data_IF_228695409825
#
_entry.id   IF_228695409825
#
_cell.length_a   1.000
_cell.length_b   1.000
_cell.length_c   1.000
_cell.angle_alpha   90.00
_cell.angle_beta   90.00
_cell.angle_gamma   90.00
#
_symmetry.space_group_name_H-M   'P 1'
#
loop_
_entity.id
_entity.type
_entity.pdbx_description
1 polymer ?
#
# COMPACT_ATOMS: atom_id res chain seq x y z
N UNK A 1 -22.46 -39.22 -14.66
CA UNK A 1 -21.42 -38.67 -14.12
C UNK A 1 -21.59 -36.97 -13.65
N UNK A 2 -22.29 -36.36 -12.75
CA UNK A 2 -22.65 -34.96 -12.24
C UNK A 2 -21.33 -34.44 -11.38
N UNK A 3 -20.20 -34.03 -11.90
CA UNK A 3 -18.74 -33.80 -11.76
C UNK A 3 -19.79 -32.53 -10.65
N UNK A 4 -19.42 -32.96 -9.23
CA UNK A 4 -19.78 -32.13 -8.33
C UNK A 4 -19.28 -30.88 -8.47
N UNK A 5 -20.08 -29.21 -8.56
CA UNK A 5 -19.20 -28.55 -8.60
C UNK A 5 -17.83 -28.01 -7.46
N UNK A 6 -16.99 -27.85 -7.82
CA UNK A 6 -16.02 -27.53 -6.90
C UNK A 6 -16.47 -26.20 -5.78
N UNK A 7 -16.22 -26.19 -4.68
CA UNK A 7 -16.89 -25.10 -3.72
C UNK A 7 -15.49 -24.48 -3.14
N UNK A 8 -15.06 -23.36 -3.24
CA UNK A 8 -14.47 -22.48 -2.70
C UNK A 8 -14.87 -21.51 -2.05
N UNK A 9 -13.96 -21.51 -0.51
CA UNK A 9 -14.28 -20.39 -0.05
C UNK A 9 -13.31 -19.01 -0.39
N UNK A 10 -13.24 -17.77 -0.39
CA UNK A 10 -12.61 -16.94 -0.09
C UNK A 10 -12.86 -16.25 1.29
N UNK A 11 -11.26 -16.12 1.71
CA UNK A 11 -11.46 -15.40 2.90
C UNK A 11 -10.81 -14.04 3.15
N UNK A 12 -11.95 -12.84 2.94
CA UNK A 12 -11.28 -11.56 3.18
C UNK A 12 -11.79 -10.99 1.73
N UNK A 13 -12.63 -10.12 1.44
CA UNK A 13 -13.33 -9.61 0.48
C UNK A 13 -12.69 -8.21 0.19
N UNK A 14 -11.63 -7.80 0.19
CA UNK A 14 -10.83 -6.47 -0.34
C UNK A 14 -10.30 -6.77 -1.83
N UNK A 15 -9.39 -6.26 -2.46
CA UNK A 15 -8.82 -6.07 -3.86
C UNK A 15 -8.61 -7.30 -3.96
N UNK A 16 -7.35 -8.27 -3.66
CA UNK A 16 -7.01 -9.49 -3.30
C UNK A 16 -8.79 -10.78 -3.62
N UNK A 17 -9.27 -10.61 -2.84
CA UNK A 17 -10.47 -11.34 -2.56
C UNK A 17 -11.23 -10.75 -3.74
N UNK A 18 -11.75 -10.08 -4.56
CA UNK A 18 -12.51 -9.94 -5.03
C UNK A 18 -11.80 -10.94 -6.79
N UNK A 19 -10.75 -10.27 -6.81
CA UNK A 19 -9.63 -11.02 -7.82
C UNK A 19 -9.54 -12.21 -8.11
N UNK A 20 -9.37 -12.83 -6.66
CA UNK A 20 -9.17 -14.07 -6.90
C UNK A 20 -10.89 -14.71 -6.92
N UNK A 21 -11.77 -14.55 -6.21
CA UNK A 21 -13.35 -14.57 -7.18
C UNK A 21 -13.38 -15.18 -8.30
N UNK A 22 -13.02 -13.80 -9.00
CA UNK A 22 -12.99 -13.69 -10.44
C UNK A 22 -12.66 -14.66 -11.28
N UNK A 23 -10.80 -14.72 -11.05
CA UNK A 23 -10.23 -15.69 -11.42
C UNK A 23 -10.19 -17.27 -11.34
N UNK A 24 -10.65 -17.51 -10.07
CA UNK A 24 -11.51 -18.97 -10.04
C UNK A 24 -12.66 -19.14 -10.57
N UNK A 25 -13.96 -17.72 -10.98
CA UNK A 25 -14.63 -18.52 -11.93
C UNK A 25 -14.29 -18.55 -13.28
N UNK A 26 -13.32 -18.23 -13.99
CA UNK A 26 -13.05 -18.17 -14.70
C UNK A 26 -12.46 -19.63 -15.18
N UNK A 27 -11.62 -19.98 -14.17
CA UNK A 27 -10.47 -20.93 -13.72
C UNK A 27 -11.46 -22.55 -13.72
N UNK A 28 -12.40 -22.21 -13.33
CA UNK A 28 -13.20 -23.28 -12.51
C UNK A 28 -14.81 -22.92 -13.15
N UNK A 29 -15.18 -22.95 -14.47
CA UNK A 29 -16.80 -22.75 -14.48
C UNK A 29 -17.08 -23.81 -14.16
N UNK A 30 -18.32 -23.29 -13.12
CA UNK A 30 -19.40 -24.01 -12.35
C UNK A 30 -19.16 -24.27 -11.29
N UNK A 31 -17.76 -23.56 -10.57
CA UNK A 31 -17.77 -23.11 -9.33
C UNK A 31 -18.38 -22.73 -8.02
N UNK A 32 -18.85 -23.37 -6.96
CA UNK A 32 -19.68 -22.53 -5.91
C UNK A 32 -18.76 -21.61 -5.30
N UNK A 33 -19.11 -20.28 -5.49
CA UNK A 33 -18.03 -19.28 -4.55
C UNK A 33 -18.72 -18.60 -3.49
N UNK A 34 -18.24 -18.57 -2.26
CA UNK A 34 -18.52 -18.03 -1.06
C UNK A 34 -17.37 -17.08 -0.48
N UNK A 35 -17.98 -15.85 -0.10
CA UNK A 35 -16.47 -14.75 0.38
C UNK A 35 -17.04 -14.38 1.56
N UNK A 36 -15.83 -14.27 2.16
CA UNK A 36 -16.58 -14.08 3.70
C UNK A 36 -15.74 -12.45 4.16
N UNK A 37 -16.28 -11.51 4.30
CA UNK A 37 -15.48 -10.51 4.75
C UNK A 37 -16.38 -9.87 6.18
N UNK A 38 -15.71 -9.47 6.75
CA UNK A 38 -15.59 -9.01 8.31
C UNK A 38 -16.31 -7.47 8.11
N UNK A 39 -16.21 -6.81 7.29
CA UNK A 39 -16.73 -5.77 7.19
C UNK A 39 -18.09 -5.69 6.31
N UNK A 40 -19.22 -4.52 6.90
CA UNK A 40 -20.44 -4.52 5.84
C UNK A 40 -20.02 -3.59 4.71
N UNK A 41 -18.85 -2.89 4.91
CA UNK A 41 -18.73 -2.54 4.04
C UNK A 41 -17.29 -2.98 2.86
N UNK A 42 -17.90 -2.99 1.69
CA UNK A 42 -16.88 -4.03 0.91
C UNK A 42 -15.39 -2.98 0.37
N UNK A 43 -14.26 -3.54 -0.33
CA UNK A 43 -13.45 -2.44 -0.92
C UNK A 43 -11.99 -2.79 0.36
N UNK A 44 -11.90 -2.77 1.08
CA UNK A 44 -10.96 -3.09 1.93
C UNK A 44 -10.13 -1.63 1.83
N UNK A 45 -8.60 -2.17 1.59
CA UNK A 45 -7.63 -0.46 1.68
C UNK A 45 -8.29 0.30 -0.24
N UNK A 46 -8.42 -0.15 -1.33
CA UNK A 46 -9.39 0.28 -2.20
C UNK A 46 -10.97 0.72 -1.96
N UNK A 47 -10.70 1.74 -0.50
CA UNK A 47 -12.00 2.25 -0.53
C UNK A 47 -12.39 4.16 -0.14
N UNK A 48 -13.26 4.24 -0.43
CA UNK A 48 -13.55 5.56 -0.99
C UNK A 48 -14.62 6.38 -0.05
N UNK A 49 -14.85 7.36 0.68
CA UNK A 49 -15.60 8.13 1.22
C UNK A 49 -16.21 9.45 0.59
N UNK A 50 -17.75 9.47 0.22
CA UNK A 50 -18.08 10.92 -0.02
C UNK A 50 -18.57 11.81 1.24
N UNK A 51 -18.12 12.90 1.35
CA UNK A 51 -18.13 13.58 3.04
C UNK A 51 -18.62 14.96 2.18
N UNK A 52 -19.82 15.37 2.34
CA UNK A 52 -20.26 16.75 1.83
C UNK A 52 -19.85 17.09 0.51
N UNK A 53 -19.95 16.37 -0.47
CA UNK A 53 -19.44 16.41 -1.80
C UNK A 53 -18.23 16.60 -2.39
N UNK A 54 -16.84 15.67 -1.29
CA UNK A 54 -15.55 15.39 -1.52
C UNK A 54 -15.54 14.17 -1.43
N UNK A 55 -14.76 13.52 -2.19
CA UNK A 55 -14.15 11.66 -2.31
C UNK A 55 -12.92 12.02 -1.62
N UNK A 56 -13.09 11.15 -0.97
CA UNK A 56 -11.22 10.92 0.17
C UNK A 56 -11.01 9.47 0.33
N UNK A 57 -9.74 9.00 -0.52
CA UNK A 57 -9.69 8.10 -0.34
C UNK A 57 -8.93 7.13 0.48
N UNK A 58 -10.10 6.64 1.75
CA UNK A 58 -10.22 6.28 2.87
C UNK A 58 -8.79 5.33 3.59
N UNK A 59 -8.02 4.53 2.64
CA UNK A 59 -7.38 3.25 2.93
C UNK A 59 -5.93 4.04 2.20
N UNK A 60 -5.40 5.42 2.43
CA UNK A 60 -4.51 6.02 2.20
C UNK A 60 -4.44 6.34 0.47
N UNK A 61 -3.59 7.03 0.32
CA UNK A 61 -3.02 7.33 -1.47
C UNK A 61 -2.90 6.15 -2.10
N UNK A 62 -4.03 5.72 -2.89
CA UNK A 62 -3.53 4.69 -3.73
C UNK A 62 -3.73 4.82 -5.10
N UNK A 63 -3.06 5.04 -6.17
CA UNK A 63 -2.86 5.06 -7.71
C UNK A 63 -2.75 3.69 -8.61
N UNK A 64 -3.27 3.75 -9.83
CA UNK A 64 -2.94 2.65 -10.25
C UNK A 64 -1.41 2.72 -11.32
N UNK A 65 -0.53 2.30 -11.61
CA UNK A 65 0.49 1.99 -12.24
C UNK A 65 0.97 0.45 -11.61
N UNK A 66 2.08 0.17 -12.94
CA UNK A 66 2.51 -1.12 -13.06
C UNK A 66 3.69 -0.74 -13.76
N UNK A 67 5.19 -1.79 -13.74
CA UNK A 67 6.21 -1.88 -14.85
C UNK A 67 5.93 -2.68 -15.97
N UNK A 68 4.83 -3.96 -15.07
CA UNK A 68 4.27 -5.00 -15.86
C UNK A 68 3.17 -4.09 -17.00
N UNK A 69 3.54 -3.79 -18.10
CA UNK A 69 2.14 -3.49 -19.23
C UNK A 69 1.54 -4.02 -19.59
N UNK A 70 1.45 -5.32 -19.34
CA UNK A 70 0.53 -6.37 -19.70
C UNK A 70 -0.49 -6.06 -18.29
N UNK A 71 -0.19 -6.37 -16.97
CA UNK A 71 -0.63 -6.03 -16.07
C UNK A 71 -1.58 -4.63 -15.95
N UNK A 72 -0.95 -4.20 -15.86
CA UNK A 72 -1.59 -2.24 -16.46
C UNK A 72 -2.45 -2.02 -16.92
N UNK A 73 -2.49 -2.59 -18.09
CA UNK A 73 -3.29 -3.05 -19.44
C UNK A 73 -4.62 -3.49 -18.80
N UNK A 74 -4.53 -4.57 -18.17
CA UNK A 74 -5.82 -5.52 -17.52
C UNK A 74 -6.17 -4.86 -16.35
N UNK A 75 -5.41 -3.64 -15.43
CA UNK A 75 -5.90 -3.51 -14.39
C UNK A 75 -6.59 -2.14 -14.74
N UNK A 76 -6.50 -1.36 -15.32
CA UNK A 76 -6.59 -0.16 -16.54
C UNK A 76 -8.48 -0.62 -17.29
N UNK A 77 -8.43 -1.41 -18.13
CA UNK A 77 -9.39 -1.97 -18.91
C UNK A 77 -10.76 -2.61 -18.22
N UNK A 78 -10.48 -2.92 -16.62
CA UNK A 78 -11.32 -2.49 -15.45
C UNK A 78 -12.47 -1.74 -15.31
N UNK A 79 -11.52 -0.31 -15.80
CA UNK A 79 -12.54 0.77 -15.68
C UNK A 79 -12.93 1.06 -16.73
N UNK A 80 -13.21 0.54 -17.75
CA UNK A 80 -14.02 0.59 -19.08
C UNK A 80 -14.03 2.11 -20.36
N UNK A 81 -12.49 2.28 -19.95
CA UNK A 81 -12.36 4.05 -20.60
C UNK A 81 -12.76 5.21 -19.53
N UNK A 82 -13.28 5.02 -18.29
CA UNK A 82 -13.52 5.54 -16.87
C UNK A 82 -11.85 5.96 -16.03
N UNK A 83 -10.76 5.81 -16.79
CA UNK A 83 -9.38 6.12 -16.48
C UNK A 83 -9.09 7.30 -16.73
N UNK A 84 -7.98 8.31 -15.69
CA UNK A 84 -7.61 9.16 -15.98
C UNK A 84 -6.07 9.23 -15.67
N UNK A 85 -5.16 9.79 -16.96
CA UNK A 85 -3.94 9.48 -17.06
C UNK A 85 -3.17 10.63 -16.42
N UNK A 86 -2.17 10.41 -15.52
CA UNK A 86 -1.55 11.84 -15.07
C UNK A 86 0.18 11.32 -15.04
N UNK A 87 0.61 12.55 -15.41
CA UNK A 87 2.33 12.79 -15.25
C UNK A 87 2.00 12.79 -13.49
N UNK A 88 3.16 12.16 -12.81
CA UNK A 88 3.63 12.39 -11.82
C UNK A 88 3.97 13.43 -11.24
N UNK A 89 3.39 14.17 -10.23
CA UNK A 89 3.82 15.14 -9.36
C UNK A 89 4.16 15.23 -8.06
N UNK A 90 4.99 14.56 -7.71
CA UNK A 90 5.46 13.95 -6.34
C UNK A 90 6.62 14.81 -5.69
N UNK A 91 6.40 14.98 -4.39
CA UNK A 91 7.88 15.78 -3.56
C UNK A 91 8.24 15.02 -2.93
N UNK A 92 9.07 15.66 -2.38
CA UNK A 92 9.93 15.77 -0.58
C UNK A 92 9.77 17.20 0.07
N UNK A 93 9.37 17.12 0.77
CA UNK A 93 9.11 18.79 1.65
C UNK A 93 10.32 18.49 2.54
N UNK A 94 10.73 19.69 2.27
CA UNK A 94 12.31 19.97 3.28
C UNK A 94 12.66 21.77 3.38
N UNK A 95 11.77 22.05 4.71
CA UNK A 95 11.22 22.97 5.14
C UNK A 95 10.54 23.44 4.09
N UNK A 96 10.78 24.65 3.34
CA UNK A 96 10.34 25.54 2.26
C UNK A 96 10.31 25.16 1.09
N UNK A 97 11.25 24.43 0.64
CA UNK A 97 11.56 23.25 -0.34
C UNK A 97 10.31 21.79 -0.79
N UNK A 98 10.14 22.21 -2.06
CA UNK A 98 9.84 20.95 -3.03
C UNK A 98 10.77 20.25 -3.42
N UNK A 99 11.49 19.12 -3.50
CA UNK A 99 12.58 18.12 -3.59
C UNK A 99 11.30 17.48 -4.58
N UNK A 100 11.71 17.32 -5.88
CA UNK A 100 11.13 16.49 -6.75
C UNK A 100 11.38 14.79 -6.40
N UNK A 101 10.36 14.02 -6.80
CA UNK A 101 10.80 12.68 -6.25
C UNK A 101 10.80 12.14 -7.33
N UNK A 102 12.21 10.52 -7.05
CA UNK A 102 12.74 10.79 -6.24
C UNK A 102 13.79 11.63 -5.55
N UNK A 103 13.86 11.54 -4.53
CA UNK A 103 14.44 12.74 -3.55
C UNK A 103 16.04 12.68 -4.76
N UNK A 104 17.17 11.91 -4.72
CA UNK A 104 18.36 11.75 -5.34
C UNK A 104 18.12 12.47 -6.44
N UNK A 105 17.07 12.48 -7.25
CA UNK A 105 17.07 13.17 -8.89
C UNK A 105 16.63 14.37 -8.58
N UNK A 106 15.92 14.83 -7.23
CA UNK A 106 14.98 16.11 -7.60
C UNK A 106 16.00 16.79 -6.73
N UNK A 107 17.54 16.80 -6.52
CA UNK A 107 18.40 17.85 -5.60
C UNK A 107 18.86 18.79 -6.56
N UNK A 108 19.14 18.61 -7.85
CA UNK A 108 18.79 19.81 -8.46
C UNK A 108 18.34 21.29 -8.15
N UNK A 109 17.23 20.97 -7.49
CA UNK A 109 16.48 22.49 -6.95
C UNK A 109 17.31 22.78 -5.81
N UNK A 110 18.05 21.97 -5.07
CA UNK A 110 19.17 22.42 -3.99
C UNK A 110 20.02 23.63 -3.87
N UNK A 111 20.66 24.33 -3.70
CA UNK A 111 21.55 25.31 -3.60
C UNK A 111 22.70 25.00 -3.80
N UNK A 112 23.71 25.30 -4.81
CA UNK A 112 24.75 24.17 -5.57
C UNK A 112 25.81 23.67 -4.46
N UNK A 113 26.03 24.47 -3.32
CA UNK A 113 27.07 24.08 -2.56
C UNK A 113 26.23 22.77 -1.53
N UNK A 114 24.93 22.69 -1.22
CA UNK A 114 24.47 21.58 -0.57
C UNK A 114 24.34 20.39 -1.49
N UNK A 115 23.62 20.48 -2.73
CA UNK A 115 23.29 19.72 -3.50
C UNK A 115 24.81 19.19 -4.11
N UNK A 116 25.98 19.56 -4.30
CA UNK A 116 27.04 19.27 -4.40
C UNK A 116 27.43 18.15 -3.25
N UNK A 117 27.41 18.74 -1.83
CA UNK A 117 27.88 17.34 -1.18
C UNK A 117 27.30 16.40 -0.80
N UNK A 118 25.91 16.65 -1.31
CA UNK A 118 24.78 15.35 -0.94
C UNK A 118 25.10 14.34 -2.27
N UNK A 119 25.44 15.12 -3.16
CA UNK A 119 25.87 13.83 -4.68
C UNK A 119 27.07 13.18 -4.31
N UNK A 120 27.90 14.06 -3.37
CA UNK A 120 29.38 13.76 -3.18
C UNK A 120 29.51 12.50 -2.73
N UNK A 121 28.32 12.83 -1.45
CA UNK A 121 28.29 11.46 -0.41
C UNK A 121 27.65 10.27 -1.21
N UNK A 122 26.52 10.70 -1.65
CA UNK A 122 25.73 9.82 -2.39
C UNK A 122 26.87 8.90 -3.48
N UNK A 123 27.63 9.27 -4.22
CA UNK A 123 28.68 8.90 -5.32
C UNK A 123 29.73 7.71 -4.50
N UNK A 124 30.21 9.03 -3.54
CA UNK A 124 31.34 8.03 -2.71
C UNK A 124 30.91 6.62 -2.13
N UNK A 125 29.52 6.90 -1.28
CA UNK A 125 28.67 5.72 -0.84
C UNK A 125 28.78 4.33 -2.02
N UNK A 126 28.38 4.82 -3.02
CA UNK A 126 28.56 4.02 -4.11
C UNK A 126 29.60 3.06 -4.88
N UNK A 127 30.86 4.07 -4.58
CA UNK A 127 31.89 4.12 -4.94
C UNK A 127 32.88 2.92 -3.95
N UNK A 128 32.03 3.00 -2.90
CA UNK A 128 32.92 1.93 -1.49
C UNK A 128 31.88 0.81 -1.16
N UNK A 129 30.92 0.67 -2.01
CA UNK A 129 29.91 -0.97 -1.87
C UNK A 129 30.89 -1.99 -2.45
N UNK A 130 31.54 -2.74 -1.73
CA UNK A 130 32.23 -3.73 -1.88
C UNK A 130 31.25 -4.89 -2.82
N UNK A 131 32.24 -5.84 -3.87
CA UNK A 131 31.03 -6.39 -5.34
C UNK A 131 30.92 -7.61 -3.75
N UNK A 132 29.10 -8.20 -4.14
CA UNK A 132 28.60 -9.62 -3.46
C UNK A 132 28.08 -8.66 -1.96
N UNK A 133 28.05 -7.29 -1.60
CA UNK A 133 27.93 -6.83 -0.51
C UNK A 133 26.49 -6.79 -0.20
N UNK A 134 25.79 -7.17 1.02
CA UNK A 134 24.41 -7.50 0.73
C UNK A 134 23.85 -6.95 2.30
N UNK A 135 23.03 -5.92 2.51
CA UNK A 135 22.69 -4.91 3.87
C UNK A 135 22.23 -5.80 4.91
N UNK A 136 23.17 -5.50 5.83
CA UNK A 136 22.66 -6.59 7.31
C UNK A 136 20.85 -6.42 7.55
N UNK A 137 20.62 -4.88 7.66
CA UNK A 137 19.16 -4.50 8.16
C UNK A 137 18.72 -3.00 7.04
N UNK A 138 17.86 -2.29 7.13
CA UNK A 138 17.35 -1.20 6.50
C UNK A 138 18.57 -0.40 6.68
N UNK A 139 18.97 0.07 8.02
CA UNK A 139 19.36 1.46 8.12
C UNK A 139 20.74 1.34 7.53
N UNK A 140 21.51 0.20 7.32
CA UNK A 140 22.59 -0.39 6.48
C UNK A 140 22.88 -0.19 5.45
N UNK A 141 21.15 -0.44 4.75
CA UNK A 141 21.47 -0.46 3.02
C UNK A 141 21.56 0.86 3.09
N UNK A 142 20.47 1.83 3.92
CA UNK A 142 19.86 3.80 3.69
C UNK A 142 21.38 4.22 3.61
N UNK A 143 22.11 3.88 4.66
CA UNK A 143 23.59 4.58 4.88
C UNK A 143 24.94 4.32 3.46
N UNK A 144 24.80 3.14 3.53
CA UNK A 144 25.79 2.15 2.74
C UNK A 144 25.30 2.75 1.05
N UNK A 145 23.93 2.89 0.94
CA UNK A 145 23.93 3.44 -0.61
C UNK A 145 23.51 4.74 -1.29
N UNK A 146 23.07 5.50 0.38
CA UNK A 146 23.10 6.92 -0.51
C UNK A 146 24.21 7.83 0.55
N UNK A 147 24.75 7.21 1.21
CA UNK A 147 25.30 8.61 1.78
C UNK A 147 24.68 8.70 3.13
N UNK A 148 25.49 9.61 3.65
CA UNK A 148 25.33 10.12 5.29
C UNK A 148 24.15 11.05 4.90
N UNK A 149 24.63 11.96 4.13
CA UNK A 149 24.01 13.45 3.70
C UNK A 149 22.20 13.01 3.47
N UNK A 150 22.07 12.35 2.58
CA UNK A 150 20.95 12.05 2.02
C UNK A 150 19.91 11.11 2.89
N UNK A 151 20.82 10.10 3.62
CA UNK A 151 20.04 8.91 4.99
C UNK A 151 20.09 10.23 5.75
N UNK A 152 20.76 10.99 6.34
CA UNK A 152 19.81 12.08 6.97
C UNK A 152 18.90 13.24 7.49
N UNK A 153 18.91 13.64 6.06
CA UNK A 153 18.11 14.71 5.52
C UNK A 153 16.52 13.81 5.16
N UNK A 154 16.64 13.04 4.48
CA UNK A 154 15.42 12.43 4.31
C UNK A 154 15.17 10.78 4.70
N UNK A 155 16.00 9.95 4.29
CA UNK A 155 15.39 8.63 4.22
C UNK A 155 15.41 7.59 5.45
N UNK A 156 16.21 8.45 6.55
CA UNK A 156 16.03 7.78 8.07
C UNK A 156 14.93 8.33 8.61
N UNK A 157 14.75 10.24 8.58
CA UNK A 157 13.68 10.11 9.49
C UNK A 157 12.12 10.04 9.09
N UNK A 158 12.44 9.71 7.47
CA UNK A 158 11.36 9.62 6.80
C UNK A 158 10.57 7.98 7.08
N UNK A 159 11.58 7.20 6.82
CA UNK A 159 11.34 5.60 6.98
C UNK A 159 11.15 5.13 9.04
N UNK A 160 11.37 6.00 9.41
CA UNK A 160 11.96 6.10 11.21
C UNK A 160 10.00 6.86 11.06
N UNK A 161 9.35 7.67 10.69
CA UNK A 161 8.30 7.99 10.26
C UNK A 161 7.03 6.81 10.08
N UNK A 162 7.35 6.12 9.23
CA UNK A 162 6.45 5.33 8.16
C UNK A 162 6.47 4.23 9.06
N UNK A 163 7.62 3.72 9.71
CA UNK A 163 7.66 2.29 10.20
C UNK A 163 7.42 1.99 11.53
N UNK A 164 7.87 2.79 12.35
CA UNK A 164 7.49 3.13 13.93
C UNK A 164 8.09 2.09 14.48
N UNK A 165 9.66 1.89 13.92
CA UNK A 165 10.16 0.77 14.85
C UNK A 165 11.78 1.41 14.02
N UNK A 166 13.29 1.00 15.09
CA UNK A 166 14.42 1.30 15.03
C UNK A 166 14.54 0.59 13.44
N UNK A 167 15.07 1.12 12.32
CA UNK A 167 15.70 0.76 11.44
C UNK A 167 16.38 -0.30 11.03
N UNK A 168 17.28 -0.40 12.24
CA UNK A 168 18.10 -1.48 12.77
C UNK A 168 17.68 -2.96 12.65
N UNK A 169 16.51 -2.81 12.91
CA UNK A 169 15.42 -4.18 13.42
C UNK A 169 14.75 -3.69 12.27
N UNK A 170 14.66 -3.12 10.97
CA UNK A 170 13.26 -3.95 10.00
C UNK A 170 14.80 -4.22 8.76
N UNK A 171 14.32 -5.43 8.03
CA UNK A 171 14.75 -6.57 7.10
C UNK A 171 15.17 -5.02 5.99
N UNK A 172 16.25 -5.03 5.56
CA UNK A 172 16.59 -4.97 3.60
C UNK A 172 15.88 -5.26 2.92
N UNK A 173 15.05 -6.86 3.19
CA UNK A 173 14.31 -7.24 1.68
C UNK A 173 13.24 -6.50 1.23
N UNK A 174 12.47 -5.61 2.11
CA UNK A 174 11.21 -5.14 1.09
C UNK A 174 11.86 -4.26 0.06
N UNK A 175 13.04 -3.24 -0.17
CA UNK A 175 13.63 -2.19 -0.88
C UNK A 175 14.01 -3.14 -2.18
N UNK A 176 14.23 -4.62 -2.11
CA UNK A 176 14.37 -5.34 -3.33
C UNK A 176 13.02 -5.58 -3.98
N UNK A 177 12.27 -5.13 -3.48
CA UNK A 177 10.47 -5.44 -4.08
C UNK A 177 10.53 -4.30 -5.41
N UNK A 178 10.58 -4.74 -6.74
CA UNK A 178 10.77 -4.00 -7.85
C UNK A 178 9.79 -3.05 -7.98
N UNK A 179 10.48 -1.34 -8.77
CA UNK A 179 9.91 -0.22 -8.29
C UNK A 179 10.18 0.68 -7.47
N UNK A 180 10.34 -0.27 -5.99
CA UNK A 180 10.40 0.65 -4.56
C UNK A 180 11.51 1.58 -4.22
N UNK A 181 12.65 0.83 -4.43
CA UNK A 181 13.82 2.18 -4.11
C UNK A 181 14.66 2.09 -5.15
N UNK A 182 14.66 2.44 -6.59
CA UNK A 182 16.16 2.25 -7.94
C UNK A 182 17.16 3.43 -6.92
N UNK A 183 18.17 3.00 -7.17
CA UNK A 183 19.36 3.70 -7.19
C UNK A 183 19.58 4.25 -8.28
N UNK A 184 19.52 5.31 -8.70
CA UNK A 184 19.75 6.44 -9.72
C UNK A 184 20.81 6.03 -10.59
N UNK A 185 20.92 5.89 -11.85
CA UNK A 185 22.31 6.28 -13.27
C UNK A 185 22.91 6.96 -12.56
N UNK A 186 24.91 6.79 -13.32
CA UNK A 186 25.47 8.04 -13.19
C UNK A 186 25.08 9.22 -14.20
N UNK A 187 24.50 9.37 -15.38
CA UNK A 187 24.29 10.30 -16.11
C UNK A 187 23.32 11.18 -15.37
N UNK A 188 22.09 10.46 -14.69
CA UNK A 188 21.25 11.19 -14.18
C UNK A 188 21.37 12.04 -12.84
N UNK A 189 22.62 11.29 -12.06
CA UNK A 189 23.23 11.84 -11.54
C UNK A 189 24.34 13.05 -11.26
N UNK A 190 24.92 12.62 -12.56
CA UNK A 190 25.67 13.98 -13.42
C UNK A 190 25.10 15.64 -13.70
N UNK A 191 23.69 15.17 -14.10
CA UNK A 191 22.82 16.12 -14.51
C UNK A 191 22.25 16.86 -13.15
N UNK A 192 21.82 16.22 -12.55
CA UNK A 192 21.36 16.78 -10.97
C UNK A 192 22.78 17.35 -10.28
N UNK A 193 23.57 17.10 -10.66
CA UNK A 193 24.41 17.87 -10.05
C UNK A 193 24.66 18.96 -10.61
N UNK A 194 24.80 19.33 -12.09
CA UNK A 194 25.05 20.09 -12.80
C UNK A 194 23.76 21.39 -12.89
N UNK A 195 22.80 20.85 -11.60
CA UNK A 195 21.37 21.33 -11.91
C UNK A 195 20.62 21.72 -12.88
N UNK A 196 20.79 20.47 -13.70
CA UNK A 196 19.92 19.86 -14.54
C UNK A 196 18.72 19.03 -14.38
N UNK A 197 17.44 19.82 -14.38
CA UNK A 197 16.12 18.51 -13.94
C UNK A 197 15.91 17.61 -14.93
N UNK A 198 15.76 16.31 -14.11
CA UNK A 198 15.72 14.94 -14.41
C UNK A 198 14.50 14.29 -14.30
N UNK A 199 14.41 13.38 -14.71
CA UNK A 199 12.47 13.44 -14.40
C UNK A 199 12.25 11.87 -13.71
N UNK A 200 13.19 11.62 -13.60
CA UNK A 200 13.47 10.17 -12.41
C UNK A 200 13.35 9.23 -12.95
N UNK A 201 13.08 8.26 -12.45
CA UNK A 201 12.36 6.67 -13.13
C UNK A 201 11.47 6.84 -13.98
N UNK A 202 11.43 7.22 -15.18
CA UNK A 202 10.78 6.99 -16.54
C UNK A 202 9.17 5.58 -15.74
N UNK A 203 9.68 5.01 -15.43
CA UNK A 203 8.62 3.36 -15.19
C UNK A 203 7.41 4.14 -14.54
N UNK A 204 8.03 4.37 -13.31
CA UNK A 204 6.92 5.33 -12.51
C UNK A 204 6.26 6.99 -12.70
N UNK A 205 6.84 7.15 -13.54
CA UNK A 205 6.28 8.74 -13.97
C UNK A 205 5.33 9.29 -13.91
N UNK A 206 4.00 7.96 -14.60
CA UNK A 206 3.05 8.23 -15.01
C UNK A 206 2.16 6.82 -13.80
N UNK A 207 0.73 7.40 -13.45
CA UNK A 207 -0.55 6.98 -13.28
C UNK A 207 -1.67 6.61 -13.34
N UNK A 208 -2.47 5.96 -13.30
CA UNK A 208 -4.08 6.46 -13.62
C UNK A 208 -4.69 6.30 -12.27
N UNK A 209 -6.19 6.59 -12.51
CA UNK A 209 -6.97 7.03 -11.62
C UNK A 209 -8.27 7.27 -12.24
N UNK A 210 -9.24 6.71 -11.50
CA UNK A 210 -10.80 6.49 -11.44
C UNK A 210 -11.74 7.64 -12.03
N UNK A 211 -11.97 8.23 -13.02
CA UNK A 211 -12.74 9.43 -13.24
C UNK A 211 -13.79 9.83 -12.46
N UNK A 212 -14.35 9.15 -11.32
CA UNK A 212 -15.42 8.88 -10.57
C UNK A 212 -15.39 8.13 -9.35
N UNK A 213 -15.65 8.49 -8.40
CA UNK A 213 -16.51 7.22 -7.38
C UNK A 213 -15.03 7.44 -6.61
N UNK A 214 -13.80 7.61 -6.43
CA UNK A 214 -12.19 7.48 -5.99
C UNK A 214 -11.69 6.32 -6.49
N UNK A 215 -10.59 5.77 -5.25
CA UNK A 215 -10.04 5.13 -5.93
C UNK A 215 -10.87 3.38 -5.38
N UNK A 216 -11.61 3.34 -4.64
CA UNK A 216 -12.60 2.44 -4.92
C UNK A 216 -13.46 2.43 -6.16
N UNK A 217 -13.72 2.75 -6.80
CA UNK A 217 -13.88 2.62 -8.25
C UNK A 217 -13.57 1.64 -9.53
N UNK A 218 -12.30 1.27 -8.67
CA UNK A 218 -11.62 0.16 -8.90
C UNK A 218 -11.64 -1.21 -8.66
N UNK A 219 -11.97 -1.28 -7.54
CA UNK A 219 -12.66 -2.27 -6.35
C UNK A 219 -13.56 -2.42 -7.15
N UNK A 220 -14.95 -1.52 -7.10
CA UNK A 220 -15.80 -2.00 -7.78
C UNK A 220 -16.42 -2.12 -9.58
N UNK A 221 -15.53 -1.97 -10.24
CA UNK A 221 -15.35 -2.59 -11.41
C UNK A 221 -15.02 -4.17 -11.60
N UNK A 222 -14.01 -4.47 -10.30
CA UNK A 222 -13.84 -5.93 -10.47
C UNK A 222 -15.19 -6.61 -10.00
N UNK A 223 -15.84 -5.97 -8.47
CA UNK A 223 -16.63 -6.90 -8.00
C UNK A 223 -18.38 -6.55 -8.70
N UNK A 224 -18.14 -5.89 -9.51
CA UNK A 224 -19.39 -6.11 -10.71
C UNK A 224 -19.49 -7.43 -11.53
N UNK A 225 -18.22 -7.44 -12.22
CA UNK A 225 -17.93 -8.84 -12.74
C UNK A 225 -18.34 -10.12 -12.24
N UNK A 226 -18.36 -10.69 -10.94
CA UNK A 226 -18.46 -11.65 -10.02
C UNK A 226 -19.88 -11.11 -9.00
N UNK A 227 -20.49 -10.34 -8.78
CA UNK A 227 -21.07 -9.98 -8.00
C UNK A 227 -22.63 -10.70 -7.82
N UNK A 228 -22.90 -11.17 -8.80
CA UNK A 228 -24.24 -12.39 -9.19
C UNK A 228 -24.08 -13.92 -9.41
N UNK A 229 -22.79 -14.02 -8.93
CA UNK A 229 -21.80 -15.30 -8.89
C UNK A 229 -21.27 -15.76 -7.96
N UNK A 230 -21.39 -14.85 -6.98
CA UNK A 230 -19.99 -14.78 -5.51
C UNK A 230 -21.29 -14.91 -4.69
N UNK A 231 -21.15 -15.73 -3.66
CA UNK A 231 -22.42 -15.80 -2.14
C UNK A 231 -21.36 -14.71 -1.30
N UNK A 232 -21.82 -13.25 -1.52
CA UNK A 232 -20.71 -12.82 -0.59
C UNK A 232 -21.55 -12.31 0.63
N UNK A 233 -20.65 -12.98 1.85
CA UNK A 233 -21.02 -12.64 3.26
C UNK A 233 -20.64 -11.71 3.75
N UNK A 234 -21.01 -10.30 3.83
CA UNK A 234 -20.28 -8.96 4.63
C UNK A 234 -20.73 -8.86 5.96
N UNK A 235 -19.84 -8.60 6.57
CA UNK A 235 -20.33 -8.44 8.08
C UNK A 235 -20.09 -9.72 8.60
N UNK A 236 -19.66 -10.49 8.02
CA UNK A 236 -19.09 -12.09 8.63
C UNK A 236 -17.54 -12.39 8.81
N UNK A 237 -16.76 -11.88 9.75
CA UNK A 237 -15.59 -12.58 9.98
C UNK A 237 -15.28 -13.94 9.64
N UNK A 238 -14.37 -14.20 9.57
CA UNK A 238 -13.83 -15.32 9.84
C UNK A 238 -13.51 -16.07 11.00
N UNK A 239 -14.13 -16.73 11.61
CA UNK A 239 -13.66 -17.26 13.11
C UNK A 239 -13.17 -18.35 13.68
N UNK A 240 -13.46 -19.70 12.56
CA UNK A 240 -13.30 -20.87 12.66
C UNK A 240 -13.29 -21.92 11.19
N UNK A 241 -11.72 -22.32 10.82
CA UNK A 241 -11.24 -23.39 9.65
C UNK A 241 -11.03 -23.97 10.64
N UNK A 242 -11.68 -25.41 10.14
CA UNK A 242 -11.03 -26.86 10.72
C UNK A 242 -10.70 -27.82 9.09
N UNK A 243 -10.26 -29.05 9.12
CA UNK A 243 -10.69 -30.04 8.26
C UNK A 243 -11.53 -30.84 8.86
N UNK A 244 -12.37 -31.31 8.42
CA UNK A 244 -13.45 -32.26 8.56
C UNK A 244 -13.44 -33.36 7.17
N UNK A 245 -13.15 -34.53 7.26
CA UNK A 245 -13.87 -35.66 6.15
C UNK A 245 -12.80 -35.06 5.02
N UNK A 246 -11.50 -34.82 5.01
CA UNK A 246 -10.47 -34.50 4.34
C UNK A 246 -11.67 -33.08 2.96
N UNK A 247 -12.23 -32.31 3.76
CA UNK A 247 -13.05 -30.70 3.52
C UNK A 247 -12.21 -29.97 4.53
N UNK A 248 -12.21 -28.58 3.76
CA UNK A 248 -12.31 -27.79 5.18
C UNK A 248 -13.76 -27.23 5.13
N UNK A 249 -14.10 -26.78 6.32
CA UNK A 249 -15.02 -25.68 7.17
C UNK A 249 -14.85 -24.91 7.63
N UNK A 250 -15.01 -23.84 7.07
CA UNK A 250 -14.84 -22.48 7.14
C UNK A 250 -16.11 -21.73 7.67
N UNK A 251 -15.99 -21.34 9.40
CA UNK A 251 -17.42 -20.86 9.69
C UNK A 251 -18.25 -22.42 10.17
N UNK A 252 -19.34 -22.68 9.02
CA UNK A 252 -20.19 -23.34 9.04
C UNK A 252 -20.24 -23.89 7.78
N UNK A 253 -19.18 -23.47 6.74
CA UNK A 253 -19.54 -23.71 5.11
C UNK A 253 -18.46 -25.06 5.07
N UNK A 254 -19.22 -25.77 4.55
CA UNK A 254 -17.96 -27.06 4.02
C UNK A 254 -17.65 -26.71 2.44
N UNK A 255 -16.22 -27.05 2.46
CA UNK A 255 -15.51 -26.41 1.48
C UNK A 255 -14.76 -27.56 0.96
N UNK A 256 -14.03 -27.13 -0.29
CA UNK A 256 -13.74 -28.24 -1.00
C UNK A 256 -11.43 -27.45 -0.79
N UNK A 257 -12.00 -25.91 -1.33
CA UNK A 257 -10.75 -25.29 -1.13
C UNK A 257 -10.90 -24.25 -0.56
N UNK A 258 -9.70 -23.26 -0.05
CA UNK A 258 -9.90 -22.02 0.32
C UNK A 258 -8.83 -21.10 -0.10
N UNK A 259 -9.09 -19.90 -0.72
CA UNK A 259 -8.32 -18.74 -1.19
C UNK A 259 -8.24 -17.66 -0.26
N UNK A 260 -7.21 -17.42 0.68
CA UNK A 260 -6.81 -16.37 1.84
C UNK A 260 -6.35 -15.12 1.23
N UNK A 261 -6.91 -14.36 0.95
CA UNK A 261 -6.69 -12.93 1.20
C UNK A 261 -6.62 -11.90 2.20
N UNK A 262 -6.86 -12.85 3.74
CA UNK A 262 -6.67 -11.91 4.54
C UNK A 262 -5.67 -11.79 5.44
N UNK A 263 -5.60 -11.12 6.76
CA UNK A 263 -4.43 -11.04 7.53
C UNK A 263 -3.85 -12.54 7.89
N UNK A 264 -2.60 -13.03 7.78
CA UNK A 264 -1.88 -14.36 7.97
C UNK A 264 -2.39 -14.71 9.88
N UNK A 265 -1.78 -13.55 10.56
CA UNK A 265 -1.92 -13.55 11.84
C UNK A 265 -3.57 -13.74 12.50
N UNK A 266 -4.62 -13.21 11.37
CA UNK A 266 -6.22 -13.03 11.88
C UNK A 266 -6.37 -14.66 11.62
N UNK A 267 -5.79 -15.21 10.11
CA UNK A 267 -6.55 -16.68 9.41
C UNK A 267 -5.12 -17.24 10.99
N UNK A 268 -4.50 -17.18 11.35
CA UNK A 268 -4.17 -18.85 12.27
C UNK A 268 -4.65 -18.49 13.19
N UNK A 269 -5.26 -17.52 13.51
CA UNK A 269 -5.85 -17.02 15.37
C UNK A 269 -7.44 -18.52 14.32
N UNK A 270 -7.79 -18.25 13.44
CA UNK A 270 -9.12 -19.19 13.43
C UNK A 270 -9.40 -20.48 13.19
N UNK A 271 -7.68 -21.09 13.28
CA UNK A 271 -7.64 -23.02 12.83
C UNK A 271 -7.33 -22.96 14.66
N UNK A 272 -8.10 -23.91 15.62
CA UNK A 272 -8.06 -24.38 16.32
C UNK A 272 -6.96 -25.14 16.72
N UNK A 273 -6.75 -26.03 15.68
CA UNK A 273 -5.98 -27.22 15.84
C UNK A 273 -4.45 -26.56 15.48
N UNK A 274 -3.88 -25.29 14.78
CA UNK A 274 -3.03 -24.79 14.36
C UNK A 274 -1.61 -24.97 15.55
N UNK A 275 -0.41 -25.70 15.06
CA UNK A 275 0.75 -25.64 15.65
C UNK A 275 1.31 -24.69 16.51
N UNK A 276 1.67 -24.63 17.67
CA UNK A 276 2.32 -23.88 18.78
C UNK A 276 3.02 -22.88 17.97
N UNK A 277 4.09 -23.87 16.95
CA UNK A 277 5.25 -23.04 15.83
C UNK A 277 4.75 -22.17 15.00
N UNK A 278 3.70 -22.53 14.55
CA UNK A 278 2.90 -21.98 13.23
C UNK A 278 2.45 -20.32 14.06
N UNK A 279 1.35 -20.81 15.24
CA UNK A 279 0.85 -19.66 15.82
C UNK A 279 1.79 -19.09 16.02
N UNK A 280 3.35 -19.04 16.99
CA UNK A 280 4.14 -18.03 16.94
C UNK A 280 4.87 -17.45 16.34
N UNK A 281 4.99 -18.15 14.61
CA UNK A 281 5.18 -17.76 13.72
C UNK A 281 4.33 -16.56 13.07
N UNK A 282 3.39 -16.74 12.89
CA UNK A 282 2.04 -16.02 12.68
C UNK A 282 1.80 -14.31 13.55
N UNK A 283 2.43 -14.59 15.04
CA UNK A 283 1.90 -13.77 15.93
C UNK A 283 3.27 -12.83 15.98
N UNK A 284 4.46 -13.31 15.43
CA UNK A 284 5.27 -12.38 14.99
C UNK A 284 5.75 -11.75 13.75
N UNK A 285 4.84 -12.25 12.97
CA UNK A 285 4.63 -11.02 11.90
C UNK A 285 3.42 -9.88 11.79
N UNK A 286 4.81 -8.78 12.36
CA UNK A 286 4.45 -7.45 12.12
C UNK A 286 3.78 -6.69 11.50
N UNK A 287 2.96 -5.29 11.70
CA UNK A 287 2.76 -4.62 10.91
C UNK A 287 1.97 -3.14 11.63
N UNK A 288 2.07 -2.01 10.50
CA UNK A 288 1.32 -0.91 11.22
C UNK A 288 -0.23 -0.36 11.16
N UNK A 289 -0.93 0.02 11.47
CA UNK A 289 -2.11 0.52 11.33
C UNK A 289 -1.73 1.94 10.69
N UNK A 290 -2.69 2.45 9.94
CA UNK A 290 -2.91 3.32 8.98
C UNK A 290 -3.91 4.17 9.77
N UNK A 291 -3.70 5.57 9.69
CA UNK A 291 -4.84 6.75 10.09
C UNK A 291 -4.75 7.36 8.98
N UNK A 292 -5.87 7.63 8.29
CA UNK A 292 -5.91 8.39 7.27
C UNK A 292 -7.08 9.46 7.66
N UNK A 293 -6.75 11.15 7.21
CA UNK A 293 -7.57 11.92 7.70
C UNK A 293 -7.36 12.78 6.41
N UNK A 294 -9.14 12.85 6.50
CA UNK A 294 -9.27 13.65 5.38
C UNK A 294 -9.55 15.10 5.38
N UNK A 295 -9.24 16.08 4.67
CA UNK A 295 -9.38 17.38 4.81
C UNK A 295 -9.90 18.37 3.74
N UNK A 296 -11.36 18.59 3.50
CA UNK A 296 -11.77 19.45 2.79
C UNK A 296 -11.22 20.80 2.83
N UNK A 297 -11.29 21.54 1.89
CA UNK A 297 -10.54 22.68 1.94
C UNK A 297 -11.00 23.65 0.89
N UNK A 298 -11.85 25.07 1.48
CA UNK A 298 -12.21 26.05 0.52
C UNK A 298 -11.48 27.12 -0.41
N UNK A 299 -10.17 26.30 -0.85
CA UNK A 299 -9.10 26.74 -1.95
C UNK A 299 -9.11 25.72 -2.99
N UNK A 300 -8.60 25.94 -4.26
CA UNK A 300 -7.88 25.19 -5.34
C UNK A 300 -6.59 24.61 -4.37
N UNK A 301 -6.41 23.36 -5.15
CA UNK A 301 -5.13 22.58 -4.76
C UNK A 301 -4.06 22.90 -5.54
N UNK A 302 -2.71 23.39 -5.29
CA UNK A 302 -1.65 23.87 -5.86
C UNK A 302 -1.51 22.01 -6.91
N UNK A 303 -0.30 22.44 -8.18
CA UNK A 303 -0.30 21.36 -9.21
C UNK A 303 0.30 20.27 -8.31
N UNK A 304 0.18 19.39 -7.50
CA UNK A 304 0.83 18.17 -7.42
C UNK A 304 -0.21 17.09 -6.69
N UNK A 305 0.76 16.15 -6.86
CA UNK A 305 -0.19 14.87 -6.42
C UNK A 305 -0.16 14.32 -4.77
N UNK A 306 1.01 14.29 -4.42
CA UNK A 306 1.68 13.93 -2.78
C UNK A 306 2.82 14.27 -2.44
N UNK A 307 2.96 14.65 -1.35
CA UNK A 307 4.06 15.04 -0.72
C UNK A 307 4.72 14.09 0.23
N UNK A 308 5.68 14.00 0.50
CA UNK A 308 6.71 12.94 1.91
C UNK A 308 6.85 14.15 2.92
N UNK A 309 6.96 13.79 3.75
CA UNK A 309 7.05 14.84 5.41
C UNK A 309 7.98 14.41 6.08
N UNK A 310 9.61 14.48 6.27
CA UNK A 310 10.28 13.38 6.54
C UNK A 310 10.56 14.68 7.93
N UNK A 311 9.92 15.33 8.38
CA UNK A 311 9.87 16.40 9.19
C UNK A 311 9.04 15.28 10.81
N UNK A 312 10.15 15.32 11.91
CA UNK A 312 9.55 14.76 12.61
C UNK A 312 8.84 15.40 13.44
N UNK A 313 8.64 16.76 13.74
CA UNK A 313 7.34 17.48 14.39
C UNK A 313 6.09 17.32 13.72
N UNK A 314 5.68 16.76 12.65
CA UNK A 314 4.81 16.90 11.65
C UNK A 314 4.00 15.63 11.49
N UNK A 315 2.84 14.63 12.42
CA UNK A 315 2.15 13.39 13.02
C UNK A 315 1.83 13.05 11.12
N UNK A 316 1.55 13.16 10.28
CA UNK A 316 2.00 12.63 9.18
C UNK A 316 3.12 12.53 8.17
N UNK A 317 3.11 11.34 7.65
CA UNK A 317 4.37 11.11 7.21
C UNK A 317 4.05 11.48 5.34
N UNK A 318 3.20 11.56 5.08
CA UNK A 318 2.56 11.61 3.78
C UNK A 318 1.44 12.60 3.51
N UNK A 319 1.20 13.36 2.67
CA UNK A 319 -0.29 13.90 2.28
C UNK A 319 -0.59 13.81 0.61
N UNK A 320 -1.57 14.07 0.10
CA UNK A 320 -1.69 13.71 -1.20
C UNK A 320 -3.25 14.39 -1.01
N UNK A 321 -3.21 15.38 -2.53
CA UNK A 321 -4.40 15.99 -3.09
C UNK A 321 -5.06 15.08 -3.61
N UNK A 322 -6.13 14.31 -3.10
CA UNK A 322 -7.07 13.35 -3.90
C UNK A 322 -8.07 14.36 -5.15
N UNK A 323 -8.27 15.28 -4.78
CA UNK A 323 -9.10 16.57 -6.01
C UNK A 323 -8.05 16.88 -7.20
N UNK A 324 -6.37 16.31 -6.68
CA UNK A 324 -5.81 16.61 -8.50
C UNK A 324 -5.63 15.00 -9.08
N UNK A 325 -5.90 14.30 -8.41
CA UNK A 325 -6.54 12.55 -8.67
C UNK A 325 -7.02 12.60 -9.71
N UNK A 326 -8.77 13.38 -9.47
CA UNK A 326 -10.01 13.37 -10.40
C UNK A 326 -10.81 14.79 -9.74
N UNK A 327 -10.98 15.61 -10.98
CA UNK A 327 -11.71 16.69 -10.40
C UNK A 327 -13.24 16.33 -10.03
N UNK A 328 -13.84 15.59 -10.34
CA UNK A 328 -14.70 14.64 -9.15
C UNK A 328 -14.56 14.87 -7.73
N UNK A 329 -13.37 14.84 -7.19
CA UNK A 329 -12.97 14.96 -5.94
C UNK A 329 -13.53 15.65 -4.75
N UNK A 330 -13.97 17.02 -5.85
CA UNK A 330 -13.86 17.59 -5.01
C UNK A 330 -15.19 18.76 -6.01
N UNK A 331 -16.15 19.90 -4.96
CA UNK A 331 -16.45 20.90 -6.03
C UNK A 331 -15.27 22.01 -6.41
N UNK A 332 -15.91 22.34 -7.44
CA UNK A 332 -14.78 23.60 -8.04
C UNK A 332 -14.72 24.81 -7.27
N UNK A 333 -13.25 25.08 -7.44
CA UNK A 333 -12.58 25.95 -6.32
C UNK A 333 -12.22 25.36 -5.20
N UNK A 334 -12.39 24.07 -5.06
CA UNK A 334 -12.39 23.60 -3.78
C UNK A 334 -11.43 22.49 -3.70
N UNK A 335 -10.82 21.88 -2.90
CA UNK A 335 -9.92 21.10 -2.84
C UNK A 335 -10.14 20.01 -1.50
N UNK A 336 -9.79 18.93 -2.22
CA UNK A 336 -9.62 17.60 -1.13
C UNK A 336 -8.31 16.59 -0.87
N UNK A 337 -7.62 16.67 0.68
CA UNK A 337 -6.11 16.42 0.71
C UNK A 337 -6.45 15.19 1.59
N UNK A 338 -5.73 14.08 1.64
CA UNK A 338 -5.70 13.09 2.61
C UNK A 338 -4.04 13.15 3.33
N UNK A 339 -4.03 13.14 4.95
CA UNK A 339 -2.94 13.17 5.47
C UNK A 339 -3.19 11.87 6.55
N UNK A 340 -1.69 10.85 6.10
CA UNK A 340 -1.48 9.46 6.16
C UNK A 340 -0.38 9.02 7.63
N UNK A 341 -0.99 8.70 8.53
CA UNK A 341 -0.33 8.77 9.85
C UNK A 341 -0.19 7.28 10.38
N UNK A 342 0.78 6.76 10.19
CA UNK A 342 0.87 5.26 10.58
C UNK A 342 1.66 5.30 12.53
N UNK A 343 0.78 4.14 12.57
CA UNK A 343 0.59 3.82 13.69
C UNK A 343 1.42 2.35 14.37
N UNK A 344 2.01 1.87 15.48
CA UNK A 344 2.32 0.80 16.02
C UNK A 344 0.92 -0.41 15.99
N UNK A 345 1.32 -1.63 15.88
CA UNK A 345 0.18 -2.37 16.20
C UNK A 345 0.03 -2.36 17.97
N UNK A 346 -1.18 -2.35 18.01
CA UNK A 346 -1.71 -2.52 19.26
C UNK A 346 -1.82 -1.17 20.32
N UNK A 347 -1.94 0.21 19.37
CA UNK A 347 -2.02 1.00 19.76
C UNK A 347 -3.64 1.38 19.30
N UNK A 348 -4.07 2.06 20.32
CA UNK A 348 -5.23 2.67 20.15
C UNK A 348 -5.58 4.09 19.79
N UNK A 349 -6.05 4.19 18.83
CA UNK A 349 -5.78 5.64 18.44
C UNK A 349 -6.93 6.52 19.07
N UNK A 350 -6.86 7.98 19.54
CA UNK A 350 -7.60 9.02 19.39
C UNK A 350 -7.56 9.76 18.16
N UNK A 351 -8.46 9.44 17.23
CA UNK A 351 -8.90 10.12 16.22
C UNK A 351 -9.23 11.18 15.91
N UNK A 352 -9.81 11.74 17.04
CA UNK A 352 -9.98 13.41 17.51
C UNK A 352 -8.56 13.99 17.29
N UNK A 353 -7.68 13.32 18.36
CA UNK A 353 -6.64 14.25 18.65
C UNK A 353 -5.28 14.35 17.67
N UNK A 354 -5.74 13.12 16.72
CA UNK A 354 -4.91 12.81 15.42
C UNK A 354 -5.87 13.42 14.14
N UNK A 355 -6.86 14.03 14.42
CA UNK A 355 -7.37 15.15 13.41
C UNK A 355 -7.05 16.56 13.50
N UNK A 356 -6.95 16.69 15.15
CA UNK A 356 -6.36 18.26 15.30
C UNK A 356 -4.78 18.16 15.02
N UNK A 357 -3.95 17.45 15.11
CA UNK A 357 -2.55 17.10 15.13
C UNK A 357 -2.32 17.18 13.23
N UNK A 358 -3.08 16.68 12.50
CA UNK A 358 -2.91 16.61 11.04
C UNK A 358 -2.82 17.78 10.41
N UNK A 359 -4.79 19.04 10.97
CA UNK A 359 -4.55 20.22 10.50
C UNK A 359 -3.47 20.95 11.37
N UNK A 360 -2.93 20.83 11.97
CA UNK A 360 -2.28 21.87 12.73
C UNK A 360 -0.84 21.87 11.80
N UNK A 361 -0.44 20.75 11.62
CA UNK A 361 0.99 20.30 10.80
C UNK A 361 0.44 20.57 9.43
N UNK A 362 -0.80 21.06 8.57
CA UNK A 362 -0.91 21.00 7.34
C UNK A 362 -0.76 22.36 7.68
N UNK A 363 -1.38 23.65 8.53
CA UNK A 363 -1.13 24.92 8.84
C UNK A 363 0.48 24.90 9.07
N UNK A 364 1.10 24.46 9.84
CA UNK A 364 2.52 24.94 9.95
C UNK A 364 3.51 24.60 8.57
N UNK A 365 3.01 23.81 7.91
CA UNK A 365 3.87 23.57 6.28
C UNK A 365 2.91 24.63 5.33
N UNK A 366 2.44 25.38 6.08
CA UNK A 366 1.59 26.55 5.27
C UNK A 366 0.56 26.12 3.72
N UNK A 367 0.35 24.68 3.93
CA UNK A 367 -0.77 23.96 3.42
C UNK A 367 -1.92 24.37 2.97
N UNK A 368 -2.49 24.80 4.24
CA UNK A 368 -3.62 25.61 4.26
C UNK A 368 -3.52 26.23 5.40
N UNK A 369 -4.58 27.05 5.61
CA UNK A 369 -4.90 28.42 6.55
C UNK A 369 -5.73 27.70 7.38
N UNK A 370 -6.01 28.10 8.72
CA UNK A 370 -7.58 27.75 9.50
C UNK A 370 -8.90 27.68 8.72
N UNK A 371 -9.02 29.12 8.29
CA UNK A 371 -10.19 29.89 7.53
C UNK A 371 -10.72 28.94 6.47
N UNK A 372 -10.11 28.08 5.71
CA UNK A 372 -10.06 27.06 4.45
C UNK A 372 -10.35 25.77 4.66
N UNK A 373 -10.04 25.63 6.23
CA UNK A 373 -10.61 24.28 6.66
C UNK A 373 -12.03 24.16 6.29
N UNK A 374 -12.91 23.38 5.71
CA UNK A 374 -14.20 23.04 5.85
C UNK A 374 -14.85 21.71 6.81
N UNK A 375 -13.84 21.02 6.58
CA UNK A 375 -14.06 19.79 6.76
C UNK A 375 -13.38 18.50 7.14
N UNK A 376 -13.19 18.16 8.23
CA UNK A 376 -11.84 17.11 8.94
C UNK A 376 -12.62 15.75 9.33
N UNK A 377 -12.09 14.47 8.40
CA UNK A 377 -12.82 13.20 8.48
C UNK A 377 -11.45 12.12 9.19
N UNK A 378 -11.28 11.07 9.76
CA UNK A 378 -10.80 10.34 10.06
C UNK A 378 -10.84 8.65 9.89
N UNK A 379 -10.09 8.20 9.48
CA UNK A 379 -10.65 6.45 9.14
C UNK A 379 -9.64 5.58 9.33
N UNK A 380 -9.55 5.03 10.18
CA UNK A 380 -8.25 3.59 10.74
C UNK A 380 -8.49 2.29 10.29
N UNK A 381 -7.33 2.16 9.86
CA UNK A 381 -7.36 0.91 9.18
C UNK A 381 -6.08 0.20 10.18
N UNK A 382 -6.68 -1.03 10.92
CA UNK A 382 -5.72 -1.66 11.20
C UNK A 382 -4.39 -2.63 10.88
N UNK A 383 -4.87 -3.20 9.61
CA UNK A 383 -3.66 -3.82 8.78
C UNK A 383 -3.55 -2.59 7.92
N UNK A 384 -2.87 -1.79 8.12
CA UNK A 384 -1.86 -0.53 6.78
C UNK A 384 -1.19 -0.64 6.08
N UNK A 385 0.39 -1.33 6.59
CA UNK A 385 1.85 -1.43 6.43
C UNK A 385 2.31 -2.97 7.07
N UNK A 386 2.12 -4.34 6.11
CA UNK A 386 3.06 -5.53 6.41
C UNK A 386 4.56 -4.95 6.77
N UNK A 387 5.14 -5.43 7.84
CA UNK A 387 6.72 -4.62 8.16
C UNK A 387 7.38 -6.11 8.19
N UNK A 388 8.75 -5.64 8.08
CA UNK A 388 9.82 -6.70 7.52
C UNK A 388 10.45 -6.26 8.55
N UNK A 389 10.36 -7.51 9.21
CA UNK A 389 10.87 -7.60 10.68
C UNK A 389 12.05 -8.65 10.26
N UNK A 390 13.70 -8.30 11.23
CA UNK A 390 14.47 -9.87 10.58
C UNK A 390 14.67 -10.89 10.24
N UNK A 391 13.21 -11.62 11.13
CA UNK A 391 12.60 -12.96 10.50
C UNK A 391 12.05 -12.85 9.96
N UNK A 392 10.86 -11.95 9.18
CA UNK A 392 9.93 -11.93 7.95
C UNK A 392 9.60 -13.30 7.47
N UNK A 393 10.61 -13.36 6.80
CA UNK A 393 10.65 -14.34 5.50
C UNK A 393 10.45 -15.59 6.31
N UNK A 394 11.25 -16.26 7.25
CA UNK A 394 11.25 -17.29 8.46
C UNK A 394 9.82 -17.60 8.60
N UNK A 395 9.44 -16.49 9.51
CA UNK A 395 8.01 -16.30 9.88
C UNK A 395 7.03 -16.64 9.22
N UNK A 396 6.62 -16.20 7.56
CA UNK A 396 5.96 -15.92 6.84
C UNK A 396 5.95 -17.43 5.83
N UNK A 397 7.15 -18.03 5.82
CA UNK A 397 7.26 -18.78 4.81
C UNK A 397 6.73 -19.88 5.80
N UNK A 398 7.16 -20.30 7.49
CA UNK A 398 6.41 -21.44 8.07
C UNK A 398 5.17 -21.17 8.40
N UNK A 399 4.39 -19.95 7.97
CA UNK A 399 2.81 -19.62 8.00
C UNK A 399 2.61 -20.42 7.49
N UNK A 400 2.78 -19.80 5.73
CA UNK A 400 2.35 -20.39 4.01
C UNK A 400 2.47 -21.65 3.90
N UNK A 401 3.90 -22.45 4.22
CA UNK A 401 3.83 -24.16 4.15
C UNK A 401 2.73 -24.42 5.08
N UNK A 402 2.52 -24.61 6.29
CA UNK A 402 1.00 -25.12 6.81
C UNK A 402 0.15 -24.83 6.56
N UNK A 403 -0.39 -23.55 6.23
CA UNK A 403 -1.52 -23.57 5.18
C UNK A 403 -2.06 -23.90 4.15
N UNK A 404 -0.63 -24.16 3.39
CA UNK A 404 -0.96 -25.28 2.02
C UNK A 404 -1.24 -26.89 2.22
N UNK A 405 -0.38 -27.02 3.49
CA UNK A 405 -1.00 -28.35 3.75
C UNK A 405 -2.10 -28.55 4.26
N UNK A 406 -2.74 -27.47 4.69
CA UNK A 406 -4.06 -27.54 5.35
C UNK A 406 -5.46 -27.36 3.77
N UNK A 407 -4.46 -26.99 2.83
CA UNK A 407 -5.81 -26.93 1.65
C UNK A 407 -6.24 -25.90 1.61
N UNK A 408 -5.52 -24.69 2.14
CA UNK A 408 -5.54 -23.05 2.09
C UNK A 408 -4.21 -22.16 1.12
N UNK A 409 -5.06 -21.41 0.24
CA UNK A 409 -4.17 -21.15 -0.75
C UNK A 409 -4.27 -19.77 -0.23
N UNK A 410 -3.11 -18.99 -0.11
CA UNK A 410 -3.00 -17.50 -0.06
C UNK A 410 -2.58 -16.74 -1.13
N UNK A 411 -3.25 -15.74 -1.18
CA UNK A 411 -3.16 -14.23 -2.31
C UNK A 411 -3.04 -12.59 -1.64
N UNK A 412 -2.32 -12.51 -2.63
CA UNK A 412 -2.21 -11.04 -2.32
C UNK A 412 -1.43 -10.16 -1.14
N UNK A 413 -1.63 -8.79 -0.46
CA UNK A 413 -0.75 -8.44 0.27
C UNK A 413 -0.94 -8.94 1.50
N UNK A 414 -2.28 -9.06 1.96
CA UNK A 414 -2.02 -10.05 3.77
C UNK A 414 -1.86 -11.49 4.00
N UNK A 415 -2.24 -12.20 2.48
CA UNK A 415 -2.35 -13.23 2.62
C UNK A 415 -0.40 -13.91 2.41
N UNK A 416 -0.06 -12.97 1.56
CA UNK A 416 1.81 -13.31 1.63
C UNK A 416 2.47 -12.25 2.17
N UNK A 417 1.54 -11.71 3.31
CA UNK A 417 2.32 -10.77 3.82
C UNK A 417 3.62 -9.89 3.06
N UNK A 418 3.05 -9.31 2.11
CA UNK A 418 3.66 -8.59 1.31
C UNK A 418 3.14 -7.29 1.13
N UNK A 419 4.38 -6.16 1.40
CA UNK A 419 4.48 -4.85 1.18
C UNK A 419 4.02 -4.50 -0.92
N UNK A 420 3.33 -4.75 -1.13
CA UNK A 420 2.62 -4.68 -2.30
C UNK A 420 1.65 -4.06 -2.81
N UNK A 421 2.05 -3.06 -3.98
CA UNK A 421 0.83 -2.39 -4.68
C UNK A 421 -0.20 -2.99 -5.20
N UNK A 422 -1.44 -2.05 -5.95
CA UNK A 422 -2.30 -3.02 -6.11
C UNK A 422 -2.37 -3.76 -8.01
N UNK A 423 -0.68 -3.84 -8.71
CA UNK A 423 -0.20 -4.02 -9.54
C UNK A 423 0.02 -5.54 -9.03
N UNK A 424 1.00 -5.32 -8.09
CA UNK A 424 1.79 -6.51 -7.81
C UNK A 424 0.60 -7.90 -6.74
N UNK A 425 -0.35 -7.39 -6.60
CA UNK A 425 -1.61 -8.10 -5.64
C UNK A 425 -2.42 -8.48 -6.53
N UNK A 426 -2.42 -7.77 -7.85
CA UNK A 426 -3.35 -8.82 -9.19
C UNK A 426 -2.35 -9.69 -9.77
N UNK A 427 -1.39 -9.39 -10.28
CA UNK A 427 -0.29 -10.63 -10.58
C UNK A 427 -0.40 -11.29 -10.05
N UNK A 428 0.19 -11.47 -8.85
CA UNK A 428 0.26 -12.68 -7.81
C UNK A 428 -1.08 -13.36 -7.67
N UNK A 429 -2.52 -12.97 -7.67
CA UNK A 429 -3.56 -13.52 -7.44
C UNK A 429 -3.73 -14.20 -8.69
N UNK A 430 -3.49 -13.46 -10.30
CA UNK A 430 -3.94 -14.36 -11.29
C UNK A 430 -2.81 -15.50 -11.31
N UNK A 431 -1.70 -15.38 -11.62
CA UNK A 431 -1.08 -16.34 -11.52
C UNK A 431 -0.97 -17.53 -10.69
N UNK A 432 -1.61 -17.05 -8.30
CA UNK A 432 -1.50 -18.07 -8.11
C UNK A 432 -2.89 -18.98 -8.48
N UNK A 433 -3.53 -18.50 -8.89
CA UNK A 433 -5.29 -18.97 -8.78
C UNK A 433 -5.25 -19.87 -10.47
N UNK A 434 -4.43 -19.21 -11.49
CA UNK A 434 -3.91 -20.01 -12.97
C UNK A 434 -3.00 -21.22 -12.49
N UNK A 435 -2.61 -21.73 -11.35
CA UNK A 435 -1.21 -22.71 -10.66
C UNK A 435 -2.33 -23.96 -10.16
N UNK A 436 -3.94 -23.65 -9.52
CA UNK A 436 -4.48 -24.48 -9.45
C UNK A 436 -5.13 -25.54 -10.39
#
# INVERSE_FOLDING_TARGET
>A
LHLLAVRVAVLGFGWAGVLAAGFLLERFPGAEVVAFEKSRRLGGLLSSAEVNGFTFDVGGSHVIFSNDKAVLAEVVALLGGEALEHRRRAYVRLGDLFVPYPFENGLHVLPPEERAELIGDLVEALMKIPPGWRPRHLLDWIETTFGSGIARRYLIPYNEKIWKRPLDQISADWVYIPGRLPVPDVKTLVKTAAGIPTVGYVENSRFYYPRRGGIQRQYQAALERVRDKVAIRAGEAVKEVRRRGGRLVVNRVEVDLAVAAMPLPDLIAAFSDAPEEVVKAAERLDYNQVVVVGVALDRPAPDQHWIYVPDRRIVFHRYAWVSNYSPSNAPPGRSALIAEITLPRGVEPDLERLKAEAVEGLLELGVAQERDVLHVEAWLHRYGYPLYTLDHAQNRDAVLRWLREQGVVAVGRWGQWHYWNTDKVYKNVKETIAAL
#
